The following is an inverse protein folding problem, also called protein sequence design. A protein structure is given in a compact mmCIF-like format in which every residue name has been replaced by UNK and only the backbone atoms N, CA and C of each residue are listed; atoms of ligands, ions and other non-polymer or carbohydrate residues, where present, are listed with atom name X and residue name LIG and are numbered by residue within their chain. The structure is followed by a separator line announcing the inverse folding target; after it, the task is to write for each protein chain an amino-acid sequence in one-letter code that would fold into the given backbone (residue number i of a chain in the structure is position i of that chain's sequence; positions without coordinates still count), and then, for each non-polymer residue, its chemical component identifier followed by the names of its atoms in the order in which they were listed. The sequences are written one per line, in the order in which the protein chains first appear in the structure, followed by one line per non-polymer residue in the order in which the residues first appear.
data_IF_819946902889
#
_entry.id   IF_819946902889
#
_cell.length_a   1.000
_cell.length_b   1.000
_cell.length_c   1.000
_cell.angle_alpha   90.00
_cell.angle_beta   90.00
_cell.angle_gamma   90.00
#
_symmetry.space_group_name_H-M   'P 1'
#
loop_
_entity.id
_entity.type
_entity.pdbx_description
1 polymer ?
#
# COMPACT_ATOMS: atom_id res chain seq x y z
N UNK A 1 -27.18 6.38 -8.46
CA UNK A 1 -27.13 6.01 -9.78
C UNK A 1 -25.56 6.00 -10.21
N UNK A 2 -25.23 6.90 -9.75
CA UNK A 2 -23.50 7.10 -10.47
C UNK A 2 -22.69 6.07 -9.63
N UNK A 3 -22.99 5.73 -8.81
CA UNK A 3 -22.17 4.49 -8.32
C UNK A 3 -21.85 3.63 -8.86
N UNK A 4 -22.77 2.71 -9.44
CA UNK A 4 -22.64 1.72 -10.49
C UNK A 4 -21.83 2.17 -11.37
N UNK A 5 -21.98 3.20 -12.26
CA UNK A 5 -21.60 3.63 -13.16
C UNK A 5 -19.78 3.87 -12.90
N UNK A 6 -19.80 4.20 -11.44
CA UNK A 6 -17.67 4.53 -11.11
C UNK A 6 -17.56 3.08 -10.67
N UNK A 7 -18.49 1.99 -10.11
CA UNK A 7 -18.11 0.32 -9.75
C UNK A 7 -17.62 -0.16 -10.99
N UNK A 8 -18.58 -0.02 -12.34
CA UNK A 8 -18.55 -0.52 -13.53
C UNK A 8 -16.85 0.00 -14.07
N UNK A 9 -17.32 1.10 -14.04
CA UNK A 9 -15.72 2.02 -14.73
C UNK A 9 -14.24 1.29 -14.17
N UNK A 10 -14.15 1.01 -12.60
CA UNK A 10 -13.19 0.17 -12.74
C UNK A 10 -13.10 -1.08 -12.66
N UNK A 11 -14.17 -1.75 -12.26
CA UNK A 11 -13.63 -3.31 -13.14
C UNK A 11 -13.61 -3.55 -14.82
N UNK A 12 -13.87 -2.04 -15.79
CA UNK A 12 -13.43 -2.39 -16.94
C UNK A 12 -11.97 -1.71 -17.48
N UNK A 13 -11.68 -0.38 -16.76
CA UNK A 13 -10.73 0.11 -17.13
C UNK A 13 -10.06 1.17 -15.95
N UNK A 14 -10.18 0.34 -15.16
CA UNK A 14 -9.57 1.41 -13.96
C UNK A 14 -9.02 0.50 -12.44
N UNK A 15 -8.90 -0.64 -12.84
CA UNK A 15 -8.29 -1.52 -11.85
C UNK A 15 -6.39 -1.27 -11.55
N UNK A 16 -6.48 -1.09 -10.62
CA UNK A 16 -5.24 -1.07 -10.28
C UNK A 16 -3.69 -2.12 -10.77
N UNK A 17 -2.90 -1.60 -11.65
CA UNK A 17 -2.22 -2.25 -12.48
C UNK A 17 -1.28 -3.20 -11.88
N UNK A 18 -1.08 -2.96 -10.54
CA UNK A 18 -0.34 -4.24 -9.17
C UNK A 18 -1.00 -4.58 -8.73
N UNK A 19 -0.55 -5.83 -7.98
CA UNK A 19 0.59 -6.31 -8.65
C UNK A 19 0.30 -7.19 -10.30
N UNK A 20 1.24 -7.12 -11.04
CA UNK A 20 1.25 -7.27 -12.74
C UNK A 20 0.53 -8.81 -13.00
N UNK A 21 -0.10 -8.64 -13.86
CA UNK A 21 -0.98 -10.60 -14.09
C UNK A 21 -2.06 -10.46 -13.05
N UNK A 22 -2.16 -10.09 -12.02
CA UNK A 22 -3.13 -9.50 -11.37
C UNK A 22 -4.79 -9.14 -11.16
N UNK A 23 -4.89 -9.40 -12.71
CA UNK A 23 -6.45 -8.74 -12.90
C UNK A 23 -7.59 -9.81 -12.52
N UNK A 24 -6.98 -11.09 -12.98
CA UNK A 24 -8.39 -11.84 -12.00
C UNK A 24 -8.15 -11.87 -10.22
N UNK A 25 -7.11 -11.35 -9.89
CA UNK A 25 -6.93 -11.19 -8.55
C UNK A 25 -7.99 -9.90 -8.16
N UNK A 26 -7.71 -9.12 -8.76
CA UNK A 26 -8.10 -7.90 -8.27
C UNK A 26 -10.21 -7.49 -8.62
N UNK A 27 -10.30 -8.97 -9.98
CA UNK A 27 -11.98 -8.92 -10.24
C UNK A 27 -12.32 -10.13 -9.17
N UNK A 28 -11.86 -10.56 -8.12
CA UNK A 28 -12.12 -11.65 -7.04
C UNK A 28 -12.25 -10.96 -5.78
N UNK A 29 -11.22 -10.12 -5.40
CA UNK A 29 -11.69 -9.14 -3.92
C UNK A 29 -12.62 -8.07 -4.29
N UNK A 30 -12.39 -7.26 -5.40
CA UNK A 30 -13.95 -6.28 -6.06
C UNK A 30 -15.28 -7.44 -5.95
N UNK A 31 -15.03 -8.32 -5.94
CA UNK A 31 -16.30 -9.34 -5.82
C UNK A 31 -16.89 -9.14 -4.31
N UNK A 32 -16.26 -9.05 -3.48
CA UNK A 32 -16.39 -9.04 -1.90
C UNK A 32 -16.45 -8.08 -1.77
N UNK A 33 -16.76 -6.62 -2.26
CA UNK A 33 -17.00 -5.48 -1.61
C UNK A 33 -18.41 -4.92 -1.15
N UNK A 34 -19.47 -6.04 -1.26
CA UNK A 34 -20.42 -6.28 -1.41
C UNK A 34 -20.50 -6.39 0.33
N UNK A 35 -19.91 -6.72 1.13
CA UNK A 35 -19.32 -7.15 2.20
C UNK A 35 -18.45 -6.74 3.27
N UNK A 36 -17.76 -5.41 2.54
CA UNK A 36 -16.45 -4.79 2.92
C UNK A 36 -16.81 -3.53 2.29
N UNK A 37 -17.90 -2.58 2.60
CA UNK A 37 -18.05 -1.04 3.08
C UNK A 37 -16.66 -0.73 2.45
N UNK A 38 -15.55 -0.48 3.77
CA UNK A 38 -14.49 0.07 3.35
C UNK A 38 -13.80 -0.02 1.94
N UNK A 39 -13.86 -1.30 1.16
CA UNK A 39 -13.55 -1.24 0.19
C UNK A 39 -14.43 -1.16 -1.16
N UNK A 40 -16.04 -1.24 -1.02
CA UNK A 40 -16.55 -0.46 -1.71
C UNK A 40 -16.25 1.10 -1.67
N UNK A 41 -16.54 1.55 -1.04
CA UNK A 41 -15.91 2.83 -0.91
C UNK A 41 -14.51 3.15 -1.98
N UNK A 42 -13.12 2.44 -1.50
CA UNK A 42 -12.43 2.71 -2.11
C UNK A 42 -12.13 2.75 -3.97
N UNK A 43 -13.28 1.85 -3.98
CA UNK A 43 -13.00 1.05 -5.33
C UNK A 43 -13.63 2.27 -6.22
N UNK A 44 -14.89 2.59 -5.33
CA UNK A 44 -15.66 3.78 -5.97
C UNK A 44 -15.22 5.41 -6.17
N UNK A 45 -14.45 5.44 -5.33
CA UNK A 45 -13.27 6.86 -4.86
C UNK A 45 -12.78 6.37 -6.44
N UNK A 46 -11.89 5.15 -6.59
CA UNK A 46 -11.17 5.38 -7.94
C UNK A 46 -11.83 5.33 -9.13
N UNK A 47 -12.71 4.67 -9.02
CA UNK A 47 -13.75 4.96 -10.20
C UNK A 47 -13.88 6.78 -10.59
N UNK A 48 -14.41 7.45 -9.64
CA UNK A 48 -14.76 8.77 -10.04
C UNK A 48 -13.70 9.25 -10.44
N UNK A 49 -12.28 9.34 -9.79
CA UNK A 49 -11.35 9.76 -10.07
C UNK A 49 -10.80 10.05 -11.39
N UNK A 50 -10.71 8.20 -11.95
CA UNK A 50 -10.46 7.69 -12.97
C UNK A 50 -11.03 8.63 -14.30
N UNK A 51 -12.62 8.74 -13.67
CA UNK A 51 -13.85 9.29 -14.65
C UNK A 51 -13.66 10.39 -14.84
N UNK A 52 -13.10 11.30 -13.58
CA UNK A 52 -12.63 12.64 -13.55
C UNK A 52 -11.60 13.28 -14.72
N UNK A 53 -10.86 12.28 -14.64
CA UNK A 53 -9.54 13.10 -15.63
C UNK A 53 -9.59 12.13 -16.67
N UNK A 54 -10.12 11.28 -17.09
CA UNK A 54 -10.10 10.28 -18.73
C UNK A 54 -12.17 10.48 -19.18
N UNK A 55 -12.43 10.84 -18.24
CA UNK A 55 -14.33 10.88 -19.36
C UNK A 55 -14.67 12.39 -19.26
N UNK A 56 -15.67 12.37 -19.76
CA UNK A 56 -16.28 13.93 -19.59
C UNK A 56 -17.34 14.35 -18.64
N UNK A 57 -17.29 13.88 -17.51
CA UNK A 57 -17.86 14.69 -16.35
C UNK A 57 -16.90 14.75 -15.23
N UNK A 58 -17.02 15.96 -14.67
CA UNK A 58 -16.65 15.82 -13.52
C UNK A 58 -17.31 14.91 -12.30
N UNK A 59 -16.71 14.72 -11.84
CA UNK A 59 -16.70 13.10 -10.65
C UNK A 59 -15.85 13.76 -9.26
N UNK A 60 -15.18 14.90 -8.99
CA UNK A 60 -13.84 15.11 -8.33
C UNK A 60 -14.52 15.12 -6.60
N UNK A 61 -15.70 15.24 -6.56
CA UNK A 61 -16.75 15.88 -5.18
C UNK A 61 -16.90 14.60 -4.66
N UNK A 62 -17.64 13.23 -5.45
CA UNK A 62 -18.26 12.21 -5.50
C UNK A 62 -17.10 11.10 -4.91
N UNK A 63 -15.89 11.23 -6.00
CA UNK A 63 -14.04 10.78 -5.78
C UNK A 63 -14.16 10.97 -4.26
N UNK A 64 -14.16 12.23 -3.84
CA UNK A 64 -13.30 12.69 -2.62
C UNK A 64 -13.91 12.22 -1.27
N UNK A 65 -15.82 12.30 -1.66
CA UNK A 65 -17.04 11.31 -0.47
C UNK A 65 -16.42 9.83 -0.35
N UNK A 66 -16.13 9.74 -1.49
CA UNK A 66 -16.58 7.69 -1.42
C UNK A 66 -14.27 7.63 -0.73
N UNK A 67 -13.73 8.53 -1.01
CA UNK A 67 -12.10 8.40 -0.30
C UNK A 67 -12.11 9.17 1.42
N UNK A 68 -12.71 9.59 1.44
CA UNK A 68 -13.12 10.01 3.37
C UNK A 68 -13.74 8.95 3.80
N UNK A 69 -14.90 8.40 3.41
CA UNK A 69 -15.77 6.73 3.82
C UNK A 69 -14.39 6.31 4.03
N UNK A 70 -14.05 5.80 2.67
CA UNK A 70 -12.83 4.32 2.74
C UNK A 70 -12.02 4.35 3.62
N UNK A 71 -11.32 5.67 4.06
CA UNK A 71 -10.51 5.97 5.31
C UNK A 71 -10.68 5.79 6.23
N UNK A 72 -11.83 6.31 6.79
CA UNK A 72 -12.80 5.92 8.17
C UNK A 72 -12.94 4.45 8.29
N UNK A 73 -13.57 3.82 7.26
CA UNK A 73 -13.94 2.31 7.38
C UNK A 73 -12.78 1.72 7.30
N UNK A 74 -11.45 2.03 6.61
CA UNK A 74 -10.91 1.19 6.55
C UNK A 74 -10.10 1.13 7.96
N UNK A 75 -10.08 2.67 8.72
CA UNK A 75 -8.69 2.30 10.28
C UNK A 75 -9.71 1.85 11.39
N UNK A 76 -11.24 1.77 11.47
CA UNK A 76 -12.13 1.04 11.64
C UNK A 76 -11.43 -0.64 11.65
N UNK A 77 -11.56 -1.08 10.49
CA UNK A 77 -11.28 -2.29 9.93
C UNK A 77 -9.93 -3.02 10.56
N UNK A 78 -8.97 -1.84 10.65
CA UNK A 78 -6.99 -2.21 11.12
C UNK A 78 -7.51 -2.46 12.33
N UNK A 79 -8.30 -1.70 13.10
CA UNK A 79 -8.39 -1.72 14.82
C UNK A 79 -9.02 -2.71 15.57
N UNK A 80 -9.86 -3.17 14.38
CA UNK A 80 -10.98 -4.66 14.92
C UNK A 80 -10.06 -5.65 14.65
N UNK A 81 -8.88 -5.95 13.76
CA UNK A 81 -8.27 -6.78 13.31
C UNK A 81 -8.92 -8.10 12.53
N UNK A 82 -8.48 -8.32 11.11
CA UNK A 82 -8.85 -9.16 10.24
C UNK A 82 -9.91 -10.12 10.74
N UNK A 83 -10.54 -10.95 10.72
CA UNK A 83 -10.44 -12.68 11.18
C UNK A 83 -10.52 -13.69 10.12
N UNK A 84 -10.48 -13.35 8.64
CA UNK A 84 -10.40 -14.20 7.65
C UNK A 84 -9.32 -13.52 6.77
N UNK A 85 -9.16 -14.41 5.70
CA UNK A 85 -8.83 -14.18 5.26
C UNK A 85 -8.70 -13.36 3.79
N UNK A 86 -10.42 -13.23 3.77
CA UNK A 86 -11.19 -12.21 2.60
C UNK A 86 -10.96 -10.97 3.68
N UNK A 87 -11.10 -10.43 5.13
CA UNK A 87 -11.17 -9.60 5.36
C UNK A 87 -9.65 -9.21 5.16
N UNK A 88 -8.72 -9.61 5.59
CA UNK A 88 -7.12 -8.91 5.32
C UNK A 88 -7.19 -8.97 3.77
N UNK A 89 -7.99 -9.22 2.71
CA UNK A 89 -7.39 -9.24 0.73
C UNK A 89 -8.59 -7.72 1.08
N UNK A 90 -9.44 -7.53 1.43
CA UNK A 90 -10.11 -6.18 1.53
C UNK A 90 -9.41 -5.18 1.81
N UNK A 91 -9.21 -5.39 3.34
CA UNK A 91 -8.04 -4.24 3.23
C UNK A 91 -6.91 -3.84 2.66
N UNK A 92 -6.47 -4.88 2.13
CA UNK A 92 -4.91 -4.88 1.42
C UNK A 92 -5.67 -4.22 -0.04
N UNK A 93 -6.49 -4.61 -0.57
CA UNK A 93 -7.05 -4.03 -1.55
C UNK A 93 -7.59 -2.60 -1.40
N UNK A 94 -7.84 -2.29 -0.48
CA UNK A 94 -8.81 -0.82 -0.32
C UNK A 94 -7.64 -0.09 0.26
N UNK A 95 -6.94 -0.22 1.13
CA UNK A 95 -5.20 0.18 0.62
C UNK A 95 -5.05 0.89 -0.49
N UNK A 96 -4.70 -0.44 -1.40
CA UNK A 96 -4.20 -0.03 -2.59
C UNK A 96 -4.92 1.01 -3.29
N UNK A 97 -6.23 0.83 -3.46
CA UNK A 97 -7.47 1.49 -4.54
C UNK A 97 -7.23 3.05 -4.07
N UNK A 98 -6.54 3.33 -2.54
CA UNK A 98 -6.41 4.73 -2.09
C UNK A 98 -4.97 4.87 -2.39
N UNK A 99 -4.59 4.28 -2.74
CA UNK A 99 -2.53 4.70 -3.37
C UNK A 99 -2.74 5.45 -4.34
N UNK A 100 -3.72 4.22 -5.12
CA UNK A 100 -3.87 4.16 -6.30
C UNK A 100 -4.49 5.61 -6.96
N UNK A 101 -5.59 5.71 -6.01
CA UNK A 101 -6.20 6.94 -6.61
C UNK A 101 -5.43 8.27 -6.11
N UNK A 102 -4.49 8.33 -4.93
CA UNK A 102 -3.40 9.87 -5.02
C UNK A 102 -2.54 9.71 -6.08
N UNK A 103 -2.52 9.37 -6.93
CA UNK A 103 -1.88 9.64 -8.20
C UNK A 103 -2.66 9.95 -9.01
N UNK A 104 -3.78 10.11 -8.92
CA UNK A 104 -4.64 10.95 -9.87
C UNK A 104 -5.28 12.09 -9.32
N UNK A 105 -4.53 12.76 -7.81
CA UNK A 105 -5.10 14.19 -7.49
C UNK A 105 -3.68 14.68 -7.53
N UNK A 106 -4.66 16.03 -8.33
CA UNK A 106 -3.24 17.07 -8.55
C UNK A 106 -2.84 18.02 -7.51
N UNK A 107 -3.03 17.50 -6.41
CA UNK A 107 -2.17 18.43 -5.35
C UNK A 107 -2.24 17.72 -4.02
N UNK A 108 -1.03 17.16 -3.68
CA UNK A 108 -0.26 16.34 -1.81
C UNK A 108 -1.09 14.86 -2.56
N UNK A 109 -1.39 14.08 -3.89
CA UNK A 109 -1.01 13.10 -3.51
C UNK A 109 0.27 12.39 -4.02
N UNK A 110 1.09 12.91 -3.94
CA UNK A 110 2.17 12.27 -3.19
C UNK A 110 2.21 11.67 -2.22
N UNK A 111 2.47 12.78 -1.56
CA UNK A 111 2.40 12.49 0.31
C UNK A 111 1.06 11.80 0.40
N UNK A 112 0.22 11.39 0.31
CA UNK A 112 -0.87 10.76 0.65
C UNK A 112 -0.59 9.44 0.08
N UNK A 113 0.21 9.60 -1.31
CA UNK A 113 0.53 8.17 -1.67
C UNK A 113 1.77 7.25 -0.64
N UNK A 114 2.65 8.12 -0.64
CA UNK A 114 3.61 7.35 0.27
C UNK A 114 2.97 7.15 1.44
N UNK A 115 2.19 7.61 2.08
CA UNK A 115 1.50 6.94 3.61
C UNK A 115 0.74 5.91 2.89
N UNK A 116 -0.07 5.93 1.96
CA UNK A 116 -0.78 4.58 1.75
C UNK A 116 0.16 3.71 0.92
N UNK A 117 1.58 3.34 0.78
CA UNK A 117 2.49 2.94 -0.09
C UNK A 117 3.09 2.10 1.40
N UNK A 118 3.06 2.70 2.47
CA UNK A 118 3.91 2.07 3.26
C UNK A 118 2.54 1.40 4.58
N UNK A 119 1.43 1.83 4.38
CA UNK A 119 0.31 1.26 4.78
C UNK A 119 0.18 -0.35 3.96
N UNK A 120 0.31 0.12 2.96
CA UNK A 120 0.07 -1.49 1.99
C UNK A 120 1.04 -2.22 2.25
N UNK A 121 2.32 -1.46 2.61
CA UNK A 121 3.64 -2.89 2.66
C UNK A 121 3.20 -3.13 4.41
N UNK A 122 2.59 -2.57 5.01
CA UNK A 122 2.74 -3.14 6.41
C UNK A 122 1.33 -4.39 6.45
N UNK A 123 0.23 -3.85 5.39
CA UNK A 123 -0.67 -5.46 5.55
C UNK A 123 -0.31 -6.09 4.99
N UNK A 124 0.73 -6.32 3.49
CA UNK A 124 1.60 -7.05 3.10
C UNK A 124 2.56 -8.13 3.58
N UNK A 125 3.18 -7.30 4.71
CA UNK A 125 3.93 -7.84 5.39
C UNK A 125 3.71 -8.56 6.84
N UNK A 126 3.38 -8.00 7.15
CA UNK A 126 2.58 -7.92 8.74
C UNK A 126 1.38 -8.96 9.04
N UNK A 127 0.19 -8.52 8.38
CA UNK A 127 -1.31 -9.03 8.46
C UNK A 127 -1.53 -10.20 7.18
N UNK A 128 -1.57 -9.94 6.08
CA UNK A 128 -1.42 -11.03 4.99
C UNK A 128 -0.77 -12.71 5.11
N UNK A 129 0.63 -12.65 5.77
CA UNK A 129 1.30 -13.51 6.30
C UNK A 129 0.04 -14.21 7.02
N UNK A 130 -0.44 -14.14 8.57
CA UNK A 130 -0.89 -14.81 8.88
C UNK A 130 -2.30 -15.63 8.14
N UNK A 131 -2.97 -14.90 7.19
CA UNK A 131 -3.71 -15.86 6.43
C UNK A 131 -3.06 -16.78 4.58
N UNK A 132 -2.84 -17.51 4.97
CA UNK A 132 -2.22 -18.40 3.86
C UNK A 132 -3.12 -18.63 2.81
N UNK A 133 -4.36 -18.54 2.63
CA UNK A 133 -5.05 -19.08 1.93
C UNK A 133 -5.41 -17.34 1.64
N UNK A 134 -5.17 -16.09 1.48
CA UNK A 134 -5.00 -15.27 1.00
C UNK A 134 -5.13 -15.24 -0.34
N UNK A 135 -5.93 -14.48 -1.81
CA UNK A 135 -5.61 -14.45 -2.99
C UNK A 135 -4.41 -13.73 -2.74
N UNK A 136 -3.74 -12.72 -2.35
CA UNK A 136 -3.12 -11.79 -2.14
C UNK A 136 -1.50 -12.54 -1.23
N UNK A 137 -1.70 -13.83 -1.15
CA UNK A 137 -0.71 -14.82 -0.50
C UNK A 137 0.60 -14.76 -1.13
N UNK A 138 0.56 -14.89 -2.77
CA UNK A 138 1.59 -14.80 -2.99
C UNK A 138 2.95 -13.98 -3.79
N UNK A 139 1.65 -12.65 -3.63
CA UNK A 139 2.39 -11.68 -3.52
C UNK A 139 3.08 -11.09 -2.80
N UNK A 140 2.60 -11.38 -1.01
CA UNK A 140 2.99 -11.18 0.07
C UNK A 140 4.16 -11.73 0.24
N UNK A 141 4.26 -13.54 0.07
CA UNK A 141 5.91 -14.39 -0.38
C UNK A 141 7.00 -13.63 -0.98
N UNK A 142 6.37 -13.23 -2.48
CA UNK A 142 7.44 -12.50 -3.07
C UNK A 142 7.89 -11.24 -2.62
N UNK A 143 7.13 -10.51 -2.28
CA UNK A 143 7.59 -9.05 -1.27
C UNK A 143 8.41 -9.37 -0.07
N UNK A 144 8.42 -11.09 0.78
CA UNK A 144 9.09 -10.88 1.92
C UNK A 144 10.30 -11.79 1.56
N UNK A 145 10.55 -12.14 0.57
CA UNK A 145 11.93 -12.80 0.08
C UNK A 145 12.46 -11.80 -0.81
N UNK A 146 11.60 -10.62 -1.42
CA UNK A 146 12.66 -9.72 -2.34
C UNK A 146 13.11 -9.04 -0.57
N UNK A 147 12.35 -8.36 0.15
CA UNK A 147 12.93 -7.83 1.14
C UNK A 147 14.12 -8.76 2.05
N UNK A 148 14.07 -10.02 2.47
CA UNK A 148 15.19 -10.98 2.90
C UNK A 148 16.54 -10.99 2.23
N UNK A 149 16.11 -10.73 0.80
CA UNK A 149 17.25 -10.84 -0.32
C UNK A 149 18.19 -9.43 -0.25
N UNK A 150 17.46 -8.64 -0.23
CA UNK A 150 17.79 -6.94 0.13
C UNK A 150 18.79 -7.07 1.68
N UNK A 151 18.15 -7.92 2.48
CA UNK A 151 18.92 -7.78 3.58
C UNK A 151 19.75 -8.86 4.35
N UNK A 152 19.82 -9.61 3.05
CA UNK A 152 20.66 -10.99 2.90
C UNK A 152 22.25 -9.95 2.82
N UNK A 153 23.14 -9.76 3.51
CA UNK A 153 24.79 -9.81 3.27
C UNK A 153 24.86 -9.92 1.63
N UNK A 154 24.83 -9.37 0.95
CA UNK A 154 26.06 -9.92 -0.12
C UNK A 154 27.48 -10.68 0.23
N UNK A 155 27.74 -12.14 -0.01
CA UNK A 155 28.85 -12.31 0.04
C UNK A 155 29.47 -12.43 1.43
N UNK A 156 29.96 -13.36 1.59
CA UNK A 156 31.18 -13.63 3.18
C UNK A 156 32.04 -12.41 3.05
N UNK A 157 31.73 -11.61 3.65
CA UNK A 157 33.06 -10.00 3.74
C UNK A 157 34.44 -10.75 4.06
N UNK A 158 35.57 -10.83 3.08
CA UNK A 158 36.34 -10.77 4.04
C UNK A 158 36.66 -9.92 4.95
N UNK A 159 37.96 -10.78 5.78
CA UNK A 159 37.85 -10.10 7.08
C UNK A 159 38.41 -8.43 7.11
N UNK A 160 39.39 -8.38 5.98
CA UNK A 160 39.70 -6.48 5.46
C UNK A 160 38.39 -5.60 5.42
N UNK A 161 37.53 -6.28 4.78
CA UNK A 161 36.41 -5.45 4.60
C UNK A 161 35.53 -4.72 5.55
N UNK A 162 35.82 -6.18 7.03
CA UNK A 162 34.52 -6.45 7.97
C UNK A 162 36.12 -4.70 8.91
N UNK A 163 37.26 -5.11 9.00
CA UNK A 163 38.08 -4.21 10.01
C UNK A 163 38.03 -2.90 9.61
N UNK A 164 37.98 -2.68 7.78
CA UNK A 164 37.56 -1.10 7.59
C UNK A 164 36.23 -0.58 7.81
N UNK A 165 35.02 -1.43 7.92
CA UNK A 165 33.92 -1.12 8.08
C UNK A 165 34.19 -0.73 10.13
N UNK A 166 34.78 -1.14 10.68
CA UNK A 166 35.02 -1.34 12.23
C UNK A 166 35.53 0.10 12.12
N UNK A 167 36.54 0.64 11.53
CA UNK A 167 37.71 1.68 11.56
C UNK A 167 37.01 2.92 11.12
N UNK A 168 35.57 2.84 9.94
CA UNK A 168 34.80 4.06 9.60
C UNK A 168 34.23 3.84 10.96
N UNK A 169 33.45 2.63 11.31
CA UNK A 169 32.31 3.06 12.49
C UNK A 169 33.03 3.91 14.17
N UNK A 170 34.50 3.26 14.14
CA UNK A 170 35.36 4.33 15.28
C UNK A 170 35.66 5.48 14.60
N UNK A 171 36.12 5.91 13.84
CA UNK A 171 35.76 7.38 12.99
C UNK A 171 34.71 8.22 13.35
N UNK A 172 33.45 7.78 13.02
CA UNK A 172 32.16 7.81 13.28
C UNK A 172 32.17 8.31 14.85
N UNK A 173 32.09 7.33 15.48
CA UNK A 173 31.94 7.09 16.89
C UNK A 173 32.75 8.42 17.82
N UNK A 174 33.62 8.33 17.19
CA UNK A 174 34.95 9.48 17.51
C UNK A 174 34.19 11.19 17.35
N UNK A 175 33.75 11.01 16.33
CA UNK A 175 33.45 12.81 15.27
C UNK A 175 32.10 13.09 16.16
N UNK A 176 31.47 11.91 16.82
CA UNK A 176 30.05 11.80 17.44
C UNK A 176 30.53 12.80 18.98
N UNK A 177 31.86 12.11 19.46
CA UNK A 177 32.33 12.39 20.92
C UNK A 177 32.25 13.52 21.21
N UNK A 178 33.39 14.01 19.99
CA UNK A 178 33.65 15.31 19.57
C UNK A 178 33.31 16.20 19.41
N UNK A 179 31.96 15.75 19.36
CA UNK A 179 30.71 17.18 18.01
C UNK A 179 30.25 17.48 19.64
N UNK A 180 30.23 16.49 20.92
CA UNK A 180 29.33 17.06 21.48
C UNK A 180 29.79 17.96 22.97
N UNK A 181 31.32 18.08 22.75
CA UNK A 181 32.09 19.06 23.02
C UNK A 181 32.12 20.63 23.20
N UNK A 182 31.24 21.54 21.66
CA UNK A 182 31.06 22.65 21.37
C UNK A 182 29.85 23.08 21.91
N UNK A 183 29.15 22.64 22.76
CA UNK A 183 28.06 23.29 23.64
C UNK A 183 28.13 23.55 24.96
N UNK A 184 29.78 24.24 24.87
CA UNK A 184 30.53 24.91 26.24
C UNK A 184 30.73 26.07 25.83
#
# INVERSE_FOLDING_TARGET
MEDFKFYHHVLTTALPSLPFGGHRVWWQVAATAHHHAHLGHALLALGASHLSQHGAGDYTVQALCHRLDAIRLLAGALDAEPKTAVDADALFAATYCLMSQSCLMPRDGMAEYMTFMRGASLVMTTILPEFPDSIFAEFARHAIVASLALAAPEEPEDDETIMSREESVKRLKRFWQNSAEWEH
#
